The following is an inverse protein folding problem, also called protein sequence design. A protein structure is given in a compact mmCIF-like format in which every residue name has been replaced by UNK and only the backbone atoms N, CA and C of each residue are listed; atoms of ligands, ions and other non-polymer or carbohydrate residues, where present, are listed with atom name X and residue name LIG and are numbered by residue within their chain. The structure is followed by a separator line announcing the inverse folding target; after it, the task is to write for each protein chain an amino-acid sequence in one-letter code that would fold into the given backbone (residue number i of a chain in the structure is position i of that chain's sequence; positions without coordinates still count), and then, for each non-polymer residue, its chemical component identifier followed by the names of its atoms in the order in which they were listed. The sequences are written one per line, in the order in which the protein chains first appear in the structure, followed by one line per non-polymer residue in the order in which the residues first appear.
data_IF_193211513232
#
_entry.id   IF_193211513232
#
_cell.length_a   1.000
_cell.length_b   1.000
_cell.length_c   1.000
_cell.angle_alpha   90.00
_cell.angle_beta   90.00
_cell.angle_gamma   90.00
#
_symmetry.space_group_name_H-M   'P 1'
#
loop_
_entity.id
_entity.type
_entity.pdbx_description
1 polymer ?
#
# COMPACT_ATOMS: atom_id res chain seq x y z
N UNK A 1 -28.15 -39.39 -54.30
CA UNK A 1 -26.98 -39.30 -53.12
C UNK A 1 -26.18 -37.74 -53.41
N UNK A 2 -26.42 -36.93 -54.30
CA UNK A 2 -25.84 -35.76 -54.08
C UNK A 2 -26.88 -34.52 -53.51
N UNK A 3 -27.96 -35.03 -52.91
CA UNK A 3 -28.57 -33.79 -51.93
C UNK A 3 -28.25 -34.01 -50.70
N UNK A 4 -27.43 -35.02 -50.04
CA UNK A 4 -27.02 -35.22 -48.73
C UNK A 4 -25.48 -34.30 -48.74
N UNK A 5 -24.95 -34.17 -49.59
CA UNK A 5 -23.59 -33.31 -49.86
C UNK A 5 -23.64 -32.10 -49.62
N UNK A 6 -24.43 -31.87 -50.25
CA UNK A 6 -25.05 -30.24 -50.63
C UNK A 6 -25.79 -29.63 -48.78
N UNK A 7 -26.14 -30.03 -48.75
CA UNK A 7 -26.73 -30.08 -47.10
C UNK A 7 -25.71 -29.96 -45.82
N UNK A 8 -24.72 -31.05 -46.15
CA UNK A 8 -23.76 -31.22 -45.07
C UNK A 8 -22.81 -29.76 -45.67
N UNK A 9 -22.26 -29.47 -46.35
CA UNK A 9 -21.69 -28.35 -47.22
C UNK A 9 -22.14 -27.30 -46.73
N UNK A 10 -23.06 -26.85 -46.51
CA UNK A 10 -24.35 -25.76 -46.09
C UNK A 10 -24.02 -25.80 -44.74
N UNK A 11 -23.64 -26.60 -44.05
CA UNK A 11 -23.39 -26.46 -42.66
C UNK A 11 -22.77 -26.75 -41.97
N UNK A 12 -21.44 -27.51 -42.88
CA UNK A 12 -20.12 -27.59 -42.01
C UNK A 12 -18.72 -25.80 -42.78
N UNK A 13 -19.30 -25.70 -43.79
CA UNK A 13 -18.76 -24.11 -44.45
C UNK A 13 -18.81 -23.28 -43.14
N UNK A 14 -19.87 -23.01 -42.74
CA UNK A 14 -20.29 -21.71 -41.54
C UNK A 14 -19.57 -22.18 -39.98
N UNK A 15 -19.65 -23.20 -40.02
CA UNK A 15 -18.73 -24.04 -38.85
C UNK A 15 -17.19 -23.83 -38.72
N UNK A 16 -16.79 -24.49 -39.96
CA UNK A 16 -15.17 -24.44 -40.43
C UNK A 16 -14.91 -22.76 -40.44
N UNK A 17 -15.50 -21.93 -41.14
CA UNK A 17 -15.92 -20.66 -41.21
C UNK A 17 -15.51 -20.06 -39.34
N UNK A 18 -16.50 -20.24 -38.50
CA UNK A 18 -16.49 -19.52 -37.46
C UNK A 18 -15.11 -20.43 -36.55
N UNK A 19 -14.66 -21.02 -36.78
CA UNK A 19 -13.57 -21.80 -36.16
C UNK A 19 -12.53 -21.13 -36.07
N UNK A 20 -12.48 -21.09 -37.58
CA UNK A 20 -11.06 -20.25 -38.72
C UNK A 20 -10.58 -19.00 -37.72
N UNK A 21 -12.41 -18.15 -37.29
CA UNK A 21 -11.77 -16.86 -37.50
C UNK A 21 -12.01 -17.03 -35.55
N UNK A 22 -12.56 -18.15 -34.94
CA UNK A 22 -12.26 -17.91 -33.29
C UNK A 22 -11.00 -18.12 -33.34
N UNK A 23 -10.22 -19.56 -33.82
CA UNK A 23 -8.79 -19.36 -33.79
C UNK A 23 -7.99 -18.56 -34.06
N UNK A 24 -8.44 -17.46 -35.18
CA UNK A 24 -7.62 -16.85 -35.62
C UNK A 24 -7.20 -15.31 -34.59
N UNK A 25 -8.82 -14.70 -34.08
CA UNK A 25 -8.30 -14.29 -33.52
C UNK A 25 -8.05 -14.57 -31.66
N UNK A 26 -7.91 -15.78 -31.61
CA UNK A 26 -7.34 -16.71 -30.34
C UNK A 26 -5.70 -16.24 -30.45
N UNK A 27 -5.32 -16.89 -31.40
CA UNK A 27 -4.19 -16.33 -31.43
C UNK A 27 -3.53 -15.00 -31.73
N UNK A 28 -4.25 -14.56 -32.21
CA UNK A 28 -3.84 -13.09 -32.30
C UNK A 28 -3.87 -12.13 -30.62
N UNK A 29 -4.92 -12.48 -30.09
CA UNK A 29 -4.76 -12.19 -28.24
C UNK A 29 -3.47 -12.95 -27.63
N UNK A 30 -3.69 -14.15 -27.85
CA UNK A 30 -2.33 -14.66 -27.08
C UNK A 30 -0.85 -14.44 -27.55
N UNK A 31 -0.72 -14.08 -28.89
CA UNK A 31 0.78 -13.16 -29.64
C UNK A 31 0.68 -12.29 -28.91
N UNK A 32 -0.11 -11.37 -28.26
CA UNK A 32 0.00 -9.85 -28.01
C UNK A 32 0.28 -10.40 -26.26
N UNK A 33 -0.51 -11.05 -25.56
CA UNK A 33 -0.35 -11.38 -23.97
C UNK A 33 1.76 -11.62 -23.96
N UNK A 34 1.93 -12.55 -25.01
CA UNK A 34 3.39 -13.48 -25.05
C UNK A 34 4.24 -12.17 -25.43
N UNK A 35 4.14 -11.38 -26.05
CA UNK A 35 4.96 -10.17 -26.62
C UNK A 35 4.97 -9.46 -25.54
N UNK A 36 3.92 -8.83 -24.96
CA UNK A 36 4.51 -8.30 -23.37
C UNK A 36 4.59 -8.93 -22.23
N UNK A 37 4.40 -10.01 -22.10
CA UNK A 37 5.11 -10.89 -21.36
C UNK A 37 6.72 -10.74 -21.36
N UNK A 38 7.02 -11.33 -22.64
CA UNK A 38 8.26 -10.89 -22.94
C UNK A 38 9.26 -9.59 -22.84
N UNK A 39 8.63 -8.49 -22.88
CA UNK A 39 9.04 -7.26 -22.69
C UNK A 39 9.00 -7.11 -20.90
N UNK A 40 7.68 -7.66 -20.60
CA UNK A 40 7.94 -7.65 -18.86
C UNK A 40 9.23 -8.33 -18.57
N UNK A 41 9.58 -8.93 -18.56
CA UNK A 41 10.96 -10.02 -18.23
C UNK A 41 11.91 -9.42 -19.02
N UNK A 42 12.10 -8.58 -20.26
CA UNK A 42 13.37 -8.28 -20.55
C UNK A 42 13.89 -6.56 -19.84
N UNK A 43 12.35 -6.32 -18.54
CA UNK A 43 12.53 -4.89 -18.26
C UNK A 43 13.15 -5.65 -16.93
N UNK A 44 13.26 -6.85 -16.48
CA UNK A 44 13.07 -7.12 -15.23
C UNK A 44 11.90 -7.29 -13.73
N UNK A 45 10.97 -6.08 -14.50
CA UNK A 45 9.56 -6.48 -13.44
C UNK A 45 8.95 -7.38 -13.48
N UNK A 46 9.37 -8.77 -13.30
CA UNK A 46 8.51 -9.91 -13.37
C UNK A 46 7.14 -10.05 -12.17
N UNK A 47 7.14 -9.45 -11.39
CA UNK A 47 6.65 -9.38 -9.90
C UNK A 47 6.03 -7.75 -9.87
N UNK A 48 5.21 -7.37 -8.85
CA UNK A 48 4.71 -5.87 -8.11
C UNK A 48 5.53 -6.49 -6.97
N UNK A 49 5.69 -5.05 -6.10
CA UNK A 49 6.24 -4.70 -4.75
C UNK A 49 4.80 -4.68 -3.46
N UNK A 50 3.71 -4.62 -3.98
CA UNK A 50 2.81 -4.90 -3.18
C UNK A 50 1.69 -5.65 -3.20
N UNK A 51 0.41 -5.66 -2.63
CA UNK A 51 -0.23 -7.21 -2.67
C UNK A 51 -0.44 -7.39 -4.31
N UNK A 52 -0.32 -8.42 -4.33
CA UNK A 52 -0.53 -8.95 -6.14
C UNK A 52 -1.40 -10.16 -6.41
N UNK A 53 -1.50 -10.78 -7.17
CA UNK A 53 -2.04 -12.51 -7.47
C UNK A 53 -0.52 -13.00 -7.64
N UNK A 54 -0.49 -14.05 -6.86
CA UNK A 54 -0.06 -15.49 -6.98
C UNK A 54 -0.85 -16.88 -7.91
N UNK A 55 0.05 -17.06 -8.82
CA UNK A 55 -1.14 -18.21 -9.95
C UNK A 55 -0.71 -19.45 -9.60
N UNK A 56 -1.53 -20.41 -9.30
CA UNK A 56 -0.99 -21.72 -9.81
C UNK A 56 -1.12 -22.56 -10.77
N UNK A 57 0.02 -22.69 -11.77
CA UNK A 57 0.00 -23.10 -12.40
C UNK A 57 -0.82 -24.30 -12.66
N UNK A 58 -0.85 -25.33 -12.21
CA UNK A 58 -1.03 -26.69 -11.83
C UNK A 58 -2.58 -26.41 -12.00
N UNK A 59 -3.17 -25.47 -10.97
CA UNK A 59 -4.93 -25.53 -10.57
C UNK A 59 -5.55 -24.72 -11.92
N UNK A 60 -4.45 -23.80 -12.06
CA UNK A 60 -4.86 -22.89 -13.32
C UNK A 60 -5.88 -23.89 -14.79
N UNK A 61 -7.09 -23.22 -14.92
CA UNK A 61 -7.91 -24.29 -16.17
C UNK A 61 -7.85 -23.09 -17.35
N UNK A 62 -7.06 -21.57 -17.44
CA UNK A 62 -6.85 -21.02 -18.26
C UNK A 62 -8.25 -20.16 -18.73
N UNK A 63 -9.44 -20.05 -18.04
CA UNK A 63 -10.60 -19.79 -18.50
C UNK A 63 -10.78 -18.15 -18.96
N UNK A 64 -9.99 -17.40 -18.55
CA UNK A 64 -9.59 -16.25 -18.60
C UNK A 64 -10.73 -14.86 -18.03
N UNK A 65 -11.61 -16.25 -16.93
CA UNK A 65 -12.15 -14.46 -16.02
C UNK A 65 -11.63 -14.01 -15.22
N UNK A 66 -10.20 -14.19 -14.72
CA UNK A 66 -9.06 -13.21 -13.99
C UNK A 66 -8.86 -12.33 -15.20
N UNK A 67 -8.68 -12.52 -16.16
CA UNK A 67 -8.15 -11.33 -17.34
C UNK A 67 -9.38 -10.19 -17.71
N UNK A 68 -10.52 -10.94 -17.55
CA UNK A 68 -11.92 -10.15 -17.80
C UNK A 68 -12.10 -9.30 -16.37
N UNK A 69 -11.62 -9.82 -15.77
CA UNK A 69 -12.04 -9.60 -14.24
C UNK A 69 -10.69 -8.11 -13.83
N UNK A 70 -9.75 -8.17 -14.79
CA UNK A 70 -8.75 -6.92 -14.19
C UNK A 70 -9.49 -5.47 -14.77
N UNK A 71 -9.68 -4.25 -13.94
CA UNK A 71 -9.40 -3.33 -14.61
C UNK A 71 -8.47 -2.81 -14.91
N UNK A 72 -7.05 -3.07 -14.57
CA UNK A 72 -5.72 -2.31 -15.05
C UNK A 72 -5.50 -3.46 -15.63
N UNK A 73 -5.93 -4.50 -16.60
CA UNK A 73 -5.39 -5.31 -17.70
C UNK A 73 -4.33 -5.54 -17.34
N UNK A 74 -3.50 -5.80 -16.48
CA UNK A 74 -2.13 -6.37 -16.31
C UNK A 74 -2.38 -8.08 -16.17
N UNK A 75 -3.41 -8.57 -16.39
CA UNK A 75 -3.24 -10.25 -16.81
C UNK A 75 -3.51 -10.61 -17.91
N UNK A 76 -3.18 -11.81 -18.42
CA UNK A 76 -3.34 -12.46 -19.96
C UNK A 76 -3.20 -13.80 -19.59
N UNK A 77 -3.68 -14.18 -20.92
CA UNK A 77 -3.41 -16.51 -21.15
C UNK A 77 -1.92 -16.26 -22.33
N UNK A 78 -1.97 -16.97 -21.68
CA UNK A 78 -0.19 -17.38 -22.49
C UNK A 78 -0.26 -18.57 -22.41
N UNK A 79 0.03 -19.33 -23.47
CA UNK A 79 0.24 -21.06 -23.09
C UNK A 79 -1.13 -21.88 -22.53
N UNK A 80 -2.21 -20.87 -22.34
CA UNK A 80 -3.20 -21.74 -21.92
C UNK A 80 -3.55 -21.66 -20.48
N UNK A 81 -2.59 -20.74 -20.02
CA UNK A 81 -2.55 -20.16 -17.80
C UNK A 81 -2.38 -19.13 -18.18
N UNK A 82 -3.01 -18.70 -16.69
CA UNK A 82 -3.21 -16.93 -15.97
C UNK A 82 -1.42 -16.95 -15.85
N UNK A 83 -1.30 -15.25 -16.72
CA UNK A 83 0.08 -14.73 -16.40
C UNK A 83 0.10 -13.36 -15.66
N UNK A 84 0.42 -12.84 -15.16
CA UNK A 84 0.95 -11.28 -15.09
C UNK A 84 1.94 -10.79 -16.13
N UNK A 85 0.80 -10.20 -16.80
CA UNK A 85 1.54 -9.91 -18.27
C UNK A 85 2.34 -8.46 -17.98
N UNK A 86 1.64 -7.51 -17.31
CA UNK A 86 1.97 -6.34 -16.36
C UNK A 86 2.23 -6.04 -14.97
N UNK A 87 2.87 -6.75 -14.65
CA UNK A 87 3.22 -6.28 -12.97
C UNK A 87 3.07 -4.99 -12.70
N UNK A 88 3.95 -4.15 -13.07
CA UNK A 88 3.87 -2.46 -12.78
C UNK A 88 2.49 -1.96 -13.14
N UNK A 89 1.22 -2.84 -14.01
CA UNK A 89 -0.19 -1.96 -13.34
C UNK A 89 -0.91 -2.92 -12.80
N UNK A 90 -0.17 -3.75 -11.94
CA UNK A 90 -1.37 -4.51 -10.73
C UNK A 90 -1.38 -3.83 -9.46
N UNK A 91 -2.68 -3.18 -9.35
CA UNK A 91 -2.51 -2.44 -8.02
C UNK A 91 -3.45 -3.43 -6.83
N UNK A 92 -2.81 -4.84 -6.61
CA UNK A 92 -3.38 -5.71 -6.00
C UNK A 92 -4.96 -5.71 -5.53
N UNK A 93 -6.03 -4.97 -6.11
CA UNK A 93 -7.28 -5.04 -5.91
C UNK A 93 -7.90 -6.35 -5.30
N UNK A 94 -7.67 -7.85 -6.09
CA UNK A 94 -8.20 -8.48 -5.62
C UNK A 94 -9.18 -9.65 -6.46
N UNK A 95 -9.40 -8.69 -7.30
CA UNK A 95 -10.82 -9.10 -8.08
C UNK A 95 -10.55 -10.28 -9.10
N UNK A 96 -9.29 -10.34 -9.54
CA UNK A 96 -8.92 -11.96 -10.15
C UNK A 96 -8.81 -13.03 -9.51
N UNK A 97 -8.58 -13.05 -8.01
CA UNK A 97 -8.82 -14.01 -7.08
C UNK A 97 -10.43 -14.45 -6.85
N UNK A 98 -11.04 -13.54 -6.79
CA UNK A 98 -12.52 -13.34 -6.74
C UNK A 98 -13.02 -13.91 -7.81
N UNK A 99 -12.61 -14.08 -9.31
CA UNK A 99 -13.29 -14.33 -10.27
C UNK A 99 -12.60 -15.88 -10.73
N UNK A 100 -11.78 -16.09 -10.20
CA UNK A 100 -11.33 -17.32 -10.21
C UNK A 100 -11.96 -18.48 -10.14
N UNK A 101 -12.74 -19.29 -10.72
CA UNK A 101 -13.83 -20.61 -10.34
C UNK A 101 -12.98 -21.61 -9.93
N UNK A 102 -11.49 -21.82 -10.05
CA UNK A 102 -11.08 -23.24 -9.58
C UNK A 102 -10.06 -22.95 -8.35
N UNK A 103 -10.22 -21.20 -7.85
CA UNK A 103 -8.96 -21.06 -7.04
C UNK A 103 -7.84 -21.09 -7.19
N UNK A 104 -7.38 -21.19 -8.41
CA UNK A 104 -6.10 -21.47 -8.73
C UNK A 104 -4.84 -19.98 -8.21
N UNK A 105 -5.97 -18.88 -7.45
CA UNK A 105 -5.14 -17.59 -8.02
C UNK A 105 -4.99 -17.13 -5.85
N UNK A 106 -3.96 -16.62 -5.39
CA UNK A 106 -4.38 -16.25 -4.01
C UNK A 106 -3.60 -14.76 -4.05
N UNK A 107 -3.79 -13.71 -3.24
CA UNK A 107 -2.98 -12.45 -3.14
C UNK A 107 -1.95 -12.84 -2.33
N UNK A 108 -1.16 -12.20 -2.22
CA UNK A 108 -0.03 -12.42 -1.42
C UNK A 108 1.07 -11.02 -1.20
N UNK A 109 1.58 -10.64 -0.12
CA UNK A 109 2.19 -9.01 -0.11
C UNK A 109 3.47 -9.41 -0.33
N UNK A 110 4.19 -8.88 -0.90
CA UNK A 110 5.46 -8.95 -1.47
C UNK A 110 5.64 -10.32 -1.96
N UNK A 111 7.11 -9.83 -2.64
CA UNK A 111 7.71 -11.64 -3.06
C UNK A 111 9.13 -11.65 -2.54
N UNK A 112 9.54 -12.94 -2.12
CA UNK A 112 10.58 -13.10 -1.54
C UNK A 112 12.42 -12.63 -2.55
N UNK A 113 11.53 -12.92 -3.77
CA UNK A 113 12.21 -11.87 -4.77
C UNK A 113 12.55 -10.74 -4.97
N UNK A 114 11.15 -9.80 -4.55
CA UNK A 114 11.09 -8.62 -4.65
C UNK A 114 10.12 -7.99 -3.55
N UNK A 115 10.78 -8.14 -2.86
CA UNK A 115 10.33 -7.73 -1.13
C UNK A 115 10.66 -6.12 -1.26
N UNK A 116 9.95 -5.67 -0.15
CA UNK A 116 10.61 -3.81 0.17
C UNK A 116 11.41 -4.46 1.03
N UNK A 117 12.48 -3.99 1.57
CA UNK A 117 13.57 -4.04 2.62
C UNK A 117 12.53 -3.08 3.59
N UNK A 118 12.02 -3.93 4.70
CA UNK A 118 11.33 -3.18 5.75
C UNK A 118 12.47 -3.08 6.99
N UNK A 119 12.79 -1.93 7.58
CA UNK A 119 13.83 -1.74 8.16
C UNK A 119 13.15 -2.67 9.40
N UNK A 120 14.23 -3.39 10.16
CA UNK A 120 14.02 -4.43 11.48
C UNK A 120 13.39 -3.10 12.86
N UNK A 121 12.68 -3.30 12.94
CA UNK A 121 12.10 -2.07 14.33
C UNK A 121 12.23 -3.34 15.85
N UNK A 122 12.93 -2.41 16.48
CA UNK A 122 13.55 -2.94 17.95
C UNK A 122 12.49 -2.65 18.89
N UNK A 123 12.24 -3.36 20.21
CA UNK A 123 10.74 -3.00 20.92
C UNK A 123 10.89 -1.80 21.44
N UNK A 124 11.90 -0.57 21.46
CA UNK A 124 12.01 0.81 21.13
C UNK A 124 11.57 1.87 20.53
N UNK A 125 11.24 1.08 19.54
CA UNK A 125 10.89 1.69 18.09
C UNK A 125 12.22 2.63 17.04
N UNK A 126 13.40 2.26 17.82
CA UNK A 126 14.45 2.45 16.90
C UNK A 126 14.74 1.45 15.55
N UNK A 127 15.05 1.90 14.50
CA UNK A 127 15.87 0.98 13.24
C UNK A 127 16.66 0.39 13.85
N UNK A 128 16.92 -0.57 12.61
CA UNK A 128 18.76 -1.02 12.18
C UNK A 128 19.36 -0.04 12.03
N UNK A 129 18.61 1.21 11.43
CA UNK A 129 19.84 2.55 11.31
C UNK A 129 19.70 3.46 12.57
N UNK A 130 20.42 3.30 13.59
CA UNK A 130 20.77 3.99 14.71
C UNK A 130 20.04 5.70 14.61
N UNK A 131 19.36 5.95 15.73
CA UNK A 131 18.60 7.52 15.78
C UNK A 131 17.68 7.57 14.75
N UNK A 132 17.34 6.44 13.40
CA UNK A 132 15.72 6.67 12.79
C UNK A 132 14.87 5.81 13.98
N UNK A 133 13.39 5.95 13.87
CA UNK A 133 12.35 5.57 14.56
C UNK A 133 11.30 5.60 13.62
N UNK A 134 10.38 4.20 14.00
CA UNK A 134 9.60 4.31 13.24
C UNK A 134 8.24 3.78 14.04
N UNK A 135 7.18 3.97 13.96
CA UNK A 135 6.27 4.59 14.41
C UNK A 135 4.88 4.44 13.47
N UNK A 136 3.36 3.99 13.73
CA UNK A 136 2.31 4.01 12.92
C UNK A 136 2.22 3.03 12.14
N UNK A 137 1.51 3.38 10.59
CA UNK A 137 1.54 2.51 9.73
C UNK A 137 2.44 1.73 8.94
N UNK A 138 3.67 2.77 9.00
CA UNK A 138 5.02 1.61 8.75
C UNK A 138 5.38 0.51 9.87
N UNK A 139 4.99 0.81 11.05
CA UNK A 139 5.22 -0.09 12.49
C UNK A 139 4.37 -2.05 12.30
N UNK A 140 3.48 -1.55 10.84
CA UNK A 140 2.57 -2.90 10.71
C UNK A 140 1.01 -3.09 11.10
N UNK A 141 1.08 -1.81 11.73
CA UNK A 141 -0.01 -1.73 12.65
C UNK A 141 -1.20 -0.55 12.09
N UNK A 142 -2.01 -0.73 11.02
CA UNK A 142 -3.31 0.17 10.59
C UNK A 142 -4.54 0.72 11.75
N UNK A 143 -4.20 0.99 13.20
CA UNK A 143 -4.74 0.96 14.18
C UNK A 143 -4.58 2.33 15.06
N UNK A 144 -5.57 3.39 14.60
CA UNK A 144 -5.53 4.36 15.28
C UNK A 144 -4.86 4.77 16.68
N UNK A 145 -5.52 4.04 17.84
CA UNK A 145 -4.88 3.92 18.88
C UNK A 145 -3.25 3.17 18.86
N UNK A 146 -3.10 2.19 18.53
CA UNK A 146 -1.80 1.72 18.37
C UNK A 146 -0.75 2.69 17.57
N UNK A 147 -0.92 3.75 16.61
CA UNK A 147 -0.56 4.56 16.11
C UNK A 147 -0.15 5.50 17.36
N UNK A 148 -1.13 6.30 18.07
CA UNK A 148 -0.80 6.92 18.82
C UNK A 148 -0.01 6.52 20.33
N UNK A 149 -0.22 5.10 20.49
CA UNK A 149 0.91 5.06 21.91
C UNK A 149 1.89 4.54 21.14
N UNK A 150 2.58 4.08 19.82
CA UNK A 150 3.35 4.02 19.53
C UNK A 150 4.38 5.20 19.12
N UNK A 151 3.68 6.19 18.68
CA UNK A 151 4.53 7.87 18.58
C UNK A 151 4.91 8.05 20.11
N UNK A 152 3.79 7.99 21.02
CA UNK A 152 4.62 8.18 22.19
C UNK A 152 5.62 7.39 22.48
N UNK A 153 5.85 6.39 22.67
CA UNK A 153 6.63 5.28 22.69
C UNK A 153 7.61 5.81 22.22
N UNK A 154 7.73 6.11 21.51
CA UNK A 154 9.02 5.83 20.47
C UNK A 154 10.23 7.87 21.05
N UNK A 155 8.79 8.45 21.17
CA UNK A 155 9.99 9.88 22.06
C UNK A 155 10.35 9.38 23.35
N UNK A 156 9.70 8.63 23.78
CA UNK A 156 10.04 7.93 25.37
C UNK A 156 11.16 7.41 25.34
N UNK A 157 11.56 7.08 24.02
CA UNK A 157 13.36 6.14 23.26
C UNK A 157 14.04 7.24 23.51
N UNK A 158 13.96 8.49 22.47
CA UNK A 158 14.27 9.35 21.70
C UNK A 158 14.90 10.11 23.18
N UNK A 159 13.76 10.87 24.40
CA UNK A 159 14.16 11.46 25.26
C UNK A 159 15.47 11.60 25.90
N UNK A 160 15.91 9.72 26.10
CA UNK A 160 17.10 9.38 26.52
C UNK A 160 18.26 10.00 26.09
N UNK A 161 18.04 10.69 25.01
CA UNK A 161 19.35 11.16 23.99
C UNK A 161 18.83 12.86 23.90
N UNK A 162 18.56 13.22 24.57
CA UNK A 162 18.18 14.91 24.53
C UNK A 162 19.57 15.46 24.76
N UNK A 163 19.68 16.70 24.11
CA UNK A 163 20.81 17.67 24.70
C UNK A 163 21.72 17.51 23.52
N UNK A 164 21.38 16.60 22.05
CA UNK A 164 22.67 16.71 21.00
C UNK A 164 22.85 18.30 21.12
N UNK A 165 24.31 18.29 20.26
CA UNK A 165 24.89 19.45 19.42
C UNK A 165 23.95 20.00 18.28
N UNK A 166 23.10 19.16 18.17
CA UNK A 166 22.03 19.71 16.63
C UNK A 166 21.29 20.83 17.09
N UNK A 167 20.67 21.05 15.75
CA UNK A 167 19.49 22.47 16.07
C UNK A 167 18.06 21.80 16.68
N UNK A 168 17.96 20.55 16.29
CA UNK A 168 16.60 19.87 16.70
C UNK A 168 16.96 18.40 17.44
N UNK A 169 16.71 18.50 18.54
CA UNK A 169 16.74 16.76 18.77
C UNK A 169 16.01 15.75 18.49
N UNK A 170 14.40 16.14 17.74
CA UNK A 170 13.82 14.69 16.87
C UNK A 170 13.09 15.65 15.22
N UNK A 171 13.25 15.09 14.16
CA UNK A 171 11.83 15.47 13.62
C UNK A 171 11.19 14.51 13.09
N UNK A 172 10.15 15.05 13.34
CA UNK A 172 8.84 13.95 13.03
C UNK A 172 7.91 14.12 11.44
N UNK A 173 8.19 13.54 10.93
CA UNK A 173 8.00 13.36 9.49
C UNK A 173 6.35 12.37 9.32
N UNK A 174 5.27 13.44 9.16
CA UNK A 174 4.12 12.94 8.94
C UNK A 174 3.17 13.66 10.54
N UNK A 175 1.92 14.07 10.01
CA UNK A 175 0.98 14.60 10.73
C UNK A 175 -0.03 13.27 10.94
N UNK A 176 0.11 12.08 10.79
CA UNK A 176 -1.21 11.47 11.17
C UNK A 176 -1.30 11.04 12.91
N UNK A 177 -2.29 9.98 13.33
CA UNK A 177 -2.22 9.88 14.55
C UNK A 177 -1.09 9.47 15.67
N UNK A 178 0.09 8.68 14.96
CA UNK A 178 1.24 8.52 15.50
C UNK A 178 2.20 10.28 15.45
N UNK A 179 2.48 10.80 14.57
CA UNK A 179 2.78 12.04 14.62
C UNK A 179 2.50 12.92 15.81
N UNK A 180 0.99 12.88 15.13
CA UNK A 180 0.65 13.99 16.36
C UNK A 180 0.99 13.92 17.83
N UNK A 181 0.94 12.53 17.95
CA UNK A 181 0.99 11.70 19.12
C UNK A 181 2.74 11.61 20.01
N UNK A 182 3.20 11.66 18.80
CA UNK A 182 4.87 11.96 18.72
C UNK A 182 5.23 13.51 18.98
N UNK A 183 4.28 14.49 18.31
CA UNK A 183 4.46 15.54 18.80
C UNK A 183 4.22 16.23 20.25
N UNK A 184 2.85 15.74 20.74
CA UNK A 184 2.66 15.89 21.71
C UNK A 184 3.24 15.47 23.02
N UNK A 185 4.20 14.46 22.68
CA UNK A 185 4.86 13.54 23.50
C UNK A 185 6.58 13.93 23.56
N UNK A 186 7.21 14.92 22.10
CA UNK A 186 7.92 15.30 22.53
C UNK A 186 7.94 16.94 23.19
N UNK A 187 6.57 17.68 22.73
CA UNK A 187 6.68 18.71 23.70
C UNK A 187 6.05 18.49 25.35
N UNK A 188 6.06 17.68 25.73
CA UNK A 188 6.21 16.95 26.71
C UNK A 188 7.22 16.77 27.79
N UNK A 189 8.23 16.42 26.80
CA UNK A 189 9.18 16.07 27.14
C UNK A 189 10.42 17.20 27.14
N UNK A 190 9.71 18.05 26.25
CA UNK A 190 10.68 19.28 26.30
C UNK A 190 11.64 19.30 25.03
N UNK A 191 11.81 18.77 24.20
CA UNK A 191 12.44 18.47 23.12
C UNK A 191 12.33 19.56 22.14
N UNK A 192 13.56 19.97 21.11
CA UNK A 192 13.33 20.70 20.23
C UNK A 192 13.00 20.25 18.98
N UNK A 193 11.75 19.86 18.85
CA UNK A 193 11.42 19.20 17.82
C UNK A 193 10.52 20.46 16.20
N UNK A 194 10.54 19.40 15.29
CA UNK A 194 9.48 20.05 13.66
C UNK A 194 8.69 19.09 13.78
N UNK A 195 7.68 19.01 13.26
CA UNK A 195 7.03 18.06 12.54
C UNK A 195 6.44 18.57 10.99
N UNK A 196 6.45 18.05 10.14
CA UNK A 196 6.42 18.25 8.79
C UNK A 196 5.79 17.16 8.04
N UNK A 197 4.78 17.72 7.47
CA UNK A 197 3.51 16.99 6.77
C UNK A 197 3.55 17.49 5.01
N UNK A 198 3.36 16.68 3.72
CA UNK A 198 3.50 16.53 2.67
C UNK A 198 2.12 17.37 2.60
N UNK A 199 1.21 16.86 2.98
CA UNK A 199 -0.53 17.32 2.54
C UNK A 199 -0.31 18.28 2.82
N UNK A 200 -1.55 19.32 2.77
CA UNK A 200 -1.93 20.83 3.46
C UNK A 200 -3.16 20.41 4.57
N UNK A 201 -3.50 18.94 5.14
CA UNK A 201 -3.71 18.96 6.47
C UNK A 201 -3.29 17.76 6.76
N UNK A 202 -3.90 17.45 8.70
CA UNK A 202 -3.55 16.43 9.33
C UNK A 202 -4.20 15.15 8.90
N UNK A 203 -4.07 14.04 9.22
CA UNK A 203 -4.50 12.56 9.64
C UNK A 203 -3.97 11.56 9.40
N UNK A 204 -2.89 11.79 7.99
CA UNK A 204 -2.52 10.97 7.22
C UNK A 204 -3.43 10.04 6.45
N UNK A 205 -3.72 8.50 6.90
CA UNK A 205 -4.38 7.49 6.13
C UNK A 205 -5.80 8.34 6.56
N UNK A 206 -5.93 8.70 7.36
CA UNK A 206 -7.46 9.17 7.72
C UNK A 206 -7.99 10.39 6.99
N UNK A 207 -6.92 11.27 6.75
CA UNK A 207 -7.41 12.52 5.48
C UNK A 207 -7.47 11.53 4.02
N UNK A 208 -7.47 10.58 3.85
CA UNK A 208 -7.62 10.02 2.50
C UNK A 208 -8.94 8.93 2.56
N UNK A 209 -9.70 9.04 3.66
CA UNK A 209 -10.63 8.08 3.95
C UNK A 209 -12.19 8.67 3.22
N UNK A 210 -12.94 7.62 2.55
CA UNK A 210 -14.05 8.68 2.51
C UNK A 210 -15.11 9.34 3.06
N UNK A 211 -15.97 10.35 2.51
CA UNK A 211 -16.46 11.13 3.52
C UNK A 211 -17.53 11.12 4.32
N UNK A 212 -17.85 10.92 5.31
CA UNK A 212 -18.69 10.60 7.03
C UNK A 212 -18.71 8.72 6.75
N UNK A 213 -17.30 8.20 6.51
CA UNK A 213 -16.58 6.93 6.89
C UNK A 213 -16.59 7.48 8.67
N UNK A 214 -17.16 6.51 9.06
CA UNK A 214 -17.40 6.02 10.58
C UNK A 214 -16.07 5.05 10.63
N UNK A 215 -14.98 5.63 11.69
CA UNK A 215 -13.95 5.09 11.91
C UNK A 215 -14.21 4.12 13.67
N UNK A 216 -13.68 2.75 13.63
CA UNK A 216 -14.10 1.91 14.93
C UNK A 216 -12.65 2.89 15.43
N UNK A 217 -12.63 3.27 16.74
CA UNK A 217 -11.78 3.21 17.66
C UNK A 217 -11.30 2.80 19.25
N UNK A 218 -10.36 2.87 19.77
CA UNK A 218 -10.68 2.45 20.95
C UNK A 218 -9.73 3.28 21.81
N UNK A 219 -10.26 3.17 22.96
CA UNK A 219 -9.57 4.06 24.06
C UNK A 219 -8.16 4.34 24.08
N UNK A 220 -7.85 5.64 24.43
CA UNK A 220 -6.54 5.84 23.55
C UNK A 220 -5.97 6.96 24.83
N UNK A 221 -4.86 7.03 25.44
CA UNK A 221 -3.95 8.00 25.99
C UNK A 221 -3.47 8.97 24.93
N UNK A 222 -3.46 10.52 24.76
CA UNK A 222 -2.77 11.14 24.29
C UNK A 222 -1.78 12.14 25.34
N UNK A 223 -0.63 12.24 25.30
CA UNK A 223 0.26 13.04 26.08
C UNK A 223 -0.14 14.90 25.54
N UNK A 224 0.22 15.07 27.47
CA UNK A 224 -0.75 16.37 27.09
C UNK A 224 -2.37 16.58 27.45
N UNK A 225 -3.26 15.69 26.49
CA UNK A 225 -4.15 16.08 26.47
C UNK A 225 -5.33 14.84 27.44
N UNK A 226 -4.50 13.78 28.42
CA UNK A 226 -5.18 12.56 28.49
C UNK A 226 -6.18 12.22 27.80
N UNK A 227 -7.20 11.28 28.26
CA UNK A 227 -7.78 10.01 27.71
C UNK A 227 -8.76 10.60 26.73
N UNK A 228 -8.67 9.56 25.79
CA UNK A 228 -9.89 10.22 24.86
C UNK A 228 -10.83 8.36 25.01
N UNK A 229 -11.77 8.51 24.67
CA UNK A 229 -13.15 7.06 24.85
C UNK A 229 -14.00 7.58 23.92
N UNK A 230 -13.54 7.78 22.79
CA UNK A 230 -14.35 7.36 21.93
C UNK A 230 -14.52 5.96 21.02
N UNK A 231 -15.36 4.83 20.68
CA UNK A 231 -15.49 3.92 19.57
C UNK A 231 -15.82 3.62 18.54
N UNK A 232 -16.67 4.92 18.50
CA UNK A 232 -16.96 5.09 17.22
C UNK A 232 -16.97 6.92 17.13
N UNK A 233 -16.29 7.26 15.70
CA UNK A 233 -15.63 8.63 15.24
C UNK A 233 -16.05 8.46 13.75
N UNK A 234 -16.94 9.65 13.13
CA UNK A 234 -16.75 10.06 12.01
C UNK A 234 -15.49 10.55 11.95
N UNK A 235 -14.89 10.76 10.15
CA UNK A 235 -13.30 10.90 9.95
C UNK A 235 -13.09 12.36 10.31
N UNK A 236 -14.91 13.46 9.92
CA UNK A 236 -14.34 14.72 9.83
C UNK A 236 -14.63 15.34 11.31
N UNK A 237 -14.76 14.59 12.64
CA UNK A 237 -14.81 14.56 13.83
C UNK A 237 -13.62 14.16 14.33
N UNK A 238 -13.04 13.03 13.73
CA UNK A 238 -11.67 12.71 14.63
C UNK A 238 -10.66 13.94 13.63
N UNK A 239 -10.92 14.23 12.68
CA UNK A 239 -9.62 15.40 11.97
C UNK A 239 -9.86 17.35 13.06
N UNK A 240 -10.86 17.48 13.07
CA UNK A 240 -11.20 18.05 13.88
C UNK A 240 -11.11 18.31 15.23
N UNK A 241 -10.89 16.80 15.77
CA UNK A 241 -10.45 16.66 17.31
C UNK A 241 -8.77 16.67 17.23
N UNK A 242 -8.50 16.53 16.03
CA UNK A 242 -6.79 16.48 16.01
C UNK A 242 -6.29 17.98 15.56
N UNK A 243 -7.13 18.63 14.83
CA UNK A 243 -6.65 20.13 14.26
C UNK A 243 -7.08 20.70 16.04
N UNK A 244 -7.93 20.58 16.59
CA UNK A 244 -8.18 21.00 17.64
C UNK A 244 -6.76 20.50 19.13
N UNK A 245 -6.35 19.85 19.00
CA UNK A 245 -5.19 19.37 20.06
C UNK A 245 -3.86 20.17 19.51
N UNK A 246 -3.72 20.04 18.91
CA UNK A 246 -2.32 20.79 17.68
C UNK A 246 -2.72 22.18 18.17
N UNK A 247 -3.78 22.65 17.89
CA UNK A 247 -3.74 24.53 18.53
C UNK A 247 -3.44 24.14 19.52
N UNK A 248 -4.40 23.89 20.48
CA UNK A 248 -4.62 24.03 21.57
C UNK A 248 -3.67 24.05 22.22
N UNK A 249 -2.89 22.73 22.42
CA UNK A 249 -1.23 22.99 22.94
C UNK A 249 0.06 23.46 22.32
N UNK A 250 -0.67 24.25 21.22
CA UNK A 250 0.45 25.07 20.45
C UNK A 250 2.22 24.01 19.81
N UNK A 251 1.02 23.21 19.13
CA UNK A 251 2.20 22.23 18.29
C UNK A 251 2.20 22.68 16.62
N UNK A 252 3.37 23.23 16.51
CA UNK A 252 3.73 23.84 14.78
C UNK A 252 3.67 22.37 14.28
N UNK A 253 3.08 22.53 13.03
CA UNK A 253 3.42 21.58 11.78
C UNK A 253 3.49 22.38 10.91
N UNK A 254 4.61 22.03 10.08
CA UNK A 254 4.80 22.66 8.88
C UNK A 254 4.13 21.56 7.55
N UNK A 255 3.04 21.64 6.90
CA UNK A 255 2.11 21.19 5.99
C UNK A 255 3.04 21.71 4.77
N UNK A 256 2.26 20.83 3.70
CA UNK A 256 3.24 21.16 2.50
C UNK A 256 4.51 20.68 2.32
N UNK A 257 5.47 20.05 2.91
CA UNK A 257 6.48 20.19 3.32
C UNK A 257 6.96 18.63 3.35
N UNK A 258 7.48 18.17 2.36
CA UNK A 258 8.17 16.54 2.02
C UNK A 258 9.17 16.36 2.23
N UNK A 259 9.44 15.67 3.44
CA UNK A 259 10.92 14.59 3.00
C UNK A 259 11.16 14.06 1.88
N UNK A 260 12.25 14.34 1.36
CA UNK A 260 12.62 13.51 0.22
C UNK A 260 14.19 13.03 0.25
N UNK A 261 15.00 13.38 1.35
CA UNK A 261 16.60 12.82 1.79
C UNK A 261 16.48 12.82 2.85
N UNK A 262 17.31 12.09 3.51
CA UNK A 262 17.48 11.91 4.78
C UNK A 262 19.08 11.32 4.51
N UNK A 263 19.96 11.97 5.30
CA UNK A 263 21.76 11.70 5.41
C UNK A 263 21.99 12.05 6.44
N UNK A 264 22.49 10.42 6.81
CA UNK A 264 23.95 11.01 8.55
C UNK A 264 24.49 11.23 8.22
N UNK A 265 24.74 12.62 9.32
CA UNK A 265 26.03 14.17 9.21
C UNK A 265 26.20 13.43 10.68
N UNK A 266 27.64 12.72 11.43
CA UNK A 266 28.01 12.51 12.56
C UNK A 266 27.46 11.61 13.20
N UNK A 267 26.63 12.53 14.72
CA UNK A 267 25.75 11.70 15.32
C UNK A 267 23.89 11.84 15.08
N UNK A 268 23.98 12.72 13.97
CA UNK A 268 22.49 13.31 13.66
C UNK A 268 22.38 12.95 12.32
N UNK A 269 21.49 13.83 11.70
CA UNK A 269 20.73 13.77 10.35
C UNK A 269 20.75 14.89 10.26
N UNK A 270 20.78 15.23 8.22
CA UNK A 270 20.53 16.27 7.94
C UNK A 270 18.80 15.61 7.28
N UNK A 271 18.08 16.29 7.21
CA UNK A 271 16.31 15.97 6.22
C UNK A 271 16.38 17.06 5.35
N UNK A 272 15.91 17.04 4.43
CA UNK A 272 15.94 17.28 3.00
C UNK A 272 14.20 17.46 2.67
#
# INVERSE_FOLDING_TARGET
MSHSYLTTLLYLLPLILALVLYYRRHSKKETQFSARLAETVKSGITEPLTLHPVIDTNKCIGSGACVRACPEHSLGIVRGKAVLVQPDHCIGHGACEAACPVEAIQLVFGTEKRGIDIPLVKPNFETNVSGIYIAGELGGMGLIRKGVDQGARAIGSIRKHKGSANELDVVIVGAGPAGISASLAAKEAGLRFVTIEQEDSLGGSIFHYPRRKLAMTAPMTLPIVGKFNKFEISKEELLTFWSRITRDNGIKINFTERMEVITKMGSGFVVK
#
